data_IF_201248077772
#
_entry.id   IF_201248077772
#
_cell.length_a   1.000
_cell.length_b   1.000
_cell.length_c   1.000
_cell.angle_alpha   90.00
_cell.angle_beta   90.00
_cell.angle_gamma   90.00
#
_symmetry.space_group_name_H-M   'P 1'
#
loop_
_entity.id
_entity.type
_entity.pdbx_description
1 polymer ?
#
# COMPACT_ATOMS: atom_id res chain seq x y z
N UNK A 1 -3.18 1.60 18.80
CA UNK A 1 -4.35 0.48 18.58
C UNK A 1 -4.29 0.17 17.48
N UNK A 2 -4.17 -1.20 17.04
CA UNK A 2 -4.94 -1.82 15.38
C UNK A 2 -6.01 -1.58 15.45
N UNK A 3 -6.89 -1.48 14.47
CA UNK A 3 -8.49 -1.46 14.58
C UNK A 3 -8.70 -2.68 13.05
N UNK A 4 -9.32 -3.67 13.42
CA UNK A 4 -9.61 -4.99 12.68
C UNK A 4 -10.99 -3.89 11.56
N UNK A 5 -11.21 -4.54 10.69
CA UNK A 5 -12.36 -4.19 9.81
C UNK A 5 -13.51 -3.97 10.37
N UNK A 6 -13.99 -5.01 10.94
CA UNK A 6 -15.37 -5.03 11.75
C UNK A 6 -15.23 -4.40 12.96
N UNK A 7 -14.02 -3.68 13.21
CA UNK A 7 -14.28 -2.83 14.90
C UNK A 7 -14.01 -1.42 13.54
N UNK A 8 -13.78 -1.10 12.65
CA UNK A 8 -13.76 -0.12 11.80
C UNK A 8 -15.15 0.64 11.28
N UNK A 9 -16.08 -0.63 10.43
CA UNK A 9 -17.04 -0.81 10.30
C UNK A 9 -18.10 -0.49 11.68
N UNK A 10 -18.09 -1.07 12.34
CA UNK A 10 -18.86 -0.37 13.94
C UNK A 10 -18.76 0.89 13.96
N UNK A 11 -17.20 1.81 14.44
CA UNK A 11 -17.00 3.11 14.48
C UNK A 11 -17.96 3.35 13.19
N UNK A 12 -17.78 3.73 12.16
CA UNK A 12 -18.22 4.42 11.19
C UNK A 12 -19.91 4.30 11.34
N UNK A 13 -20.11 3.19 11.66
CA UNK A 13 -21.72 3.36 11.87
C UNK A 13 -22.36 3.61 12.96
N UNK A 14 -22.00 3.42 14.21
CA UNK A 14 -21.93 4.40 15.64
C UNK A 14 -22.05 5.68 15.81
N UNK A 15 -20.70 6.26 14.87
CA UNK A 15 -20.45 7.35 14.96
C UNK A 15 -21.78 8.36 13.83
N UNK A 16 -21.84 8.26 12.97
CA UNK A 16 -23.01 8.48 12.29
C UNK A 16 -24.47 8.44 13.01
N UNK A 17 -24.92 6.95 13.79
CA UNK A 17 -25.60 6.96 14.61
C UNK A 17 -25.80 7.50 16.06
N UNK A 18 -24.95 8.41 16.19
CA UNK A 18 -24.48 8.92 17.50
C UNK A 18 -24.31 10.34 17.41
N UNK A 19 -24.95 11.25 16.03
CA UNK A 19 -24.87 12.55 15.64
C UNK A 19 -22.90 13.02 15.60
N UNK A 20 -22.10 12.54 15.32
CA UNK A 20 -21.04 12.40 15.40
C UNK A 20 -20.47 12.80 17.08
N UNK A 21 -20.64 12.41 18.19
CA UNK A 21 -20.38 12.18 19.27
C UNK A 21 -19.14 11.09 19.50
N UNK A 22 -18.17 11.71 19.62
CA UNK A 22 -16.89 10.80 19.62
C UNK A 22 -17.13 10.02 21.15
N UNK A 23 -17.29 10.81 22.26
CA UNK A 23 -17.03 9.94 23.69
C UNK A 23 -18.42 8.61 23.47
N UNK A 24 -19.31 9.25 23.19
CA UNK A 24 -20.41 7.94 23.21
C UNK A 24 -19.86 6.88 22.24
N UNK A 25 -19.61 7.07 21.25
CA UNK A 25 -18.93 6.18 20.08
C UNK A 25 -17.99 5.56 20.58
N UNK A 26 -16.94 5.58 21.50
CA UNK A 26 -15.98 4.75 22.25
C UNK A 26 -16.72 4.37 23.09
N UNK A 27 -17.43 5.02 24.01
CA UNK A 27 -18.10 4.16 25.53
C UNK A 27 -18.99 2.97 24.61
N UNK A 28 -19.63 2.76 23.18
CA UNK A 28 -20.07 1.76 22.95
C UNK A 28 -19.08 0.64 22.08
N UNK A 29 -18.28 1.18 21.35
CA UNK A 29 -17.18 0.37 21.40
C UNK A 29 -16.22 -0.17 22.33
N UNK A 30 -16.03 0.27 23.40
CA UNK A 30 -15.10 -0.50 24.31
C UNK A 30 -16.86 -1.79 25.02
N UNK A 31 -17.79 -1.16 25.09
CA UNK A 31 -18.61 -2.11 25.38
C UNK A 31 -19.14 -3.34 24.63
N UNK A 32 -18.82 -3.03 23.24
CA UNK A 32 -19.27 -3.81 22.61
C UNK A 32 -18.11 -4.81 22.24
N UNK A 33 -17.11 -4.58 22.51
CA UNK A 33 -15.38 -5.16 22.10
C UNK A 33 -14.77 -5.96 23.27
N UNK A 34 -15.41 -5.66 24.25
CA UNK A 34 -14.85 -5.78 25.77
C UNK A 34 -13.53 -5.26 26.14
N UNK A 35 -13.35 -4.06 25.59
CA UNK A 35 -11.79 -3.31 26.00
C UNK A 35 -11.85 -2.38 26.66
N UNK A 36 -10.64 -2.44 27.49
CA UNK A 36 -10.57 -1.23 28.36
C UNK A 36 -10.36 -0.14 27.91
N UNK A 37 -9.43 0.08 26.52
CA UNK A 37 -9.02 1.59 25.61
C UNK A 37 -9.62 1.32 24.77
N UNK A 38 -10.66 2.41 24.23
CA UNK A 38 -11.04 2.45 22.47
C UNK A 38 -10.50 3.13 21.44
N UNK A 39 -10.81 3.42 20.83
CA UNK A 39 -9.73 4.43 19.87
C UNK A 39 -9.77 6.09 19.99
N UNK A 40 -8.56 6.93 19.93
CA UNK A 40 -9.03 8.59 20.61
C UNK A 40 -9.87 8.93 19.45
N UNK A 41 -10.41 9.74 19.49
CA UNK A 41 -11.13 10.93 19.19
C UNK A 41 -10.84 11.31 17.95
N UNK A 42 -9.50 11.60 17.59
CA UNK A 42 -8.90 11.62 16.03
C UNK A 42 -8.87 10.78 15.70
N UNK A 43 -8.27 9.39 16.03
CA UNK A 43 -8.82 8.10 14.71
C UNK A 43 -10.11 8.37 15.11
N UNK A 44 -11.25 8.01 15.62
CA UNK A 44 -12.41 8.15 15.29
C UNK A 44 -13.12 9.09 14.14
N UNK A 45 -12.20 10.68 13.99
CA UNK A 45 -12.73 11.66 12.96
C UNK A 45 -11.99 11.02 11.83
N UNK A 46 -10.97 10.93 11.77
CA UNK A 46 -10.10 10.46 10.84
C UNK A 46 -10.04 9.09 9.98
N UNK A 47 -10.94 8.21 10.88
CA UNK A 47 -11.37 6.92 10.02
C UNK A 47 -12.73 7.37 9.65
N UNK A 48 -13.45 8.41 9.86
CA UNK A 48 -15.33 8.67 9.24
C UNK A 48 -14.70 9.51 8.35
N UNK A 49 -13.69 10.72 8.24
CA UNK A 49 -13.41 11.93 7.17
C UNK A 49 -12.96 10.98 6.12
N UNK A 50 -11.87 9.85 6.21
CA UNK A 50 -11.52 8.78 5.44
C UNK A 50 -12.64 8.63 4.24
N UNK A 51 -13.82 7.62 5.18
CA UNK A 51 -14.94 6.80 5.20
C UNK A 51 -15.74 7.93 4.20
N UNK A 52 -15.72 9.08 4.56
CA UNK A 52 -16.64 9.77 3.83
C UNK A 52 -15.92 10.19 2.22
N UNK A 53 -14.85 10.41 1.91
CA UNK A 53 -14.16 10.84 1.16
C UNK A 53 -13.88 9.59 -0.17
N UNK A 54 -13.61 8.37 0.57
CA UNK A 54 -13.60 6.88 -0.49
C UNK A 54 -14.62 5.51 -0.25
N UNK A 55 -15.75 5.76 0.27
CA UNK A 55 -16.25 5.16 0.54
C UNK A 55 -15.80 3.21 1.47
N UNK A 56 -14.33 3.53 2.06
CA UNK A 56 -14.16 2.28 2.12
C UNK A 56 -13.32 2.78 3.60
N UNK A 57 -13.43 1.56 4.36
CA UNK A 57 -12.72 1.48 6.08
C UNK A 57 -11.90 0.95 6.27
N UNK A 58 -11.40 -0.14 5.02
CA UNK A 58 -9.84 -1.08 5.19
C UNK A 58 -9.08 0.06 5.70
N UNK A 59 -7.87 -0.36 5.45
CA UNK A 59 -6.46 0.05 6.72
C UNK A 59 -5.97 0.30 4.98
N UNK A 60 -5.19 1.57 4.76
CA UNK A 60 -4.24 2.27 3.97
C UNK A 60 -2.82 1.21 3.72
N UNK A 61 -2.49 0.47 4.64
CA UNK A 61 -1.54 -0.20 5.07
C UNK A 61 -1.61 -2.04 4.73
N UNK A 62 -2.88 -2.24 3.51
CA UNK A 62 -3.09 -3.39 3.08
C UNK A 62 -2.16 -3.09 1.78
N UNK A 63 -0.97 -3.38 2.04
CA UNK A 63 -0.40 -3.03 0.56
C UNK A 63 0.66 -2.18 1.07
N UNK A 64 1.01 -1.70 1.81
CA UNK A 64 2.05 -0.52 2.01
C UNK A 64 2.93 -1.48 2.98
N UNK A 65 2.94 -2.57 2.72
CA UNK A 65 4.42 -3.33 4.05
C UNK A 65 5.42 -2.97 3.94
N UNK A 66 6.35 -1.88 2.71
CA UNK A 66 7.52 -1.66 2.64
C UNK A 66 8.05 -0.32 1.70
N UNK A 67 8.84 -0.38 1.45
CA UNK A 67 9.58 0.60 0.87
C UNK A 67 9.35 -0.08 -1.18
N UNK A 68 8.76 0.92 -2.19
CA UNK A 68 8.52 -0.26 -3.10
C UNK A 68 10.13 -0.46 -3.44
N UNK A 69 9.97 -1.90 -3.59
CA UNK A 69 11.13 -2.42 -3.76
C UNK A 69 11.75 -2.34 -5.67
N UNK A 70 12.61 -1.27 -5.86
CA UNK A 70 12.63 -0.58 -7.09
C UNK A 70 11.32 -0.44 -7.92
N UNK A 71 10.81 1.04 -7.81
CA UNK A 71 9.93 1.36 -9.16
C UNK A 71 11.07 1.55 -10.00
N UNK A 72 10.75 0.62 -11.12
CA UNK A 72 11.24 1.04 -12.66
C UNK A 72 10.01 2.40 -12.94
N UNK A 73 10.56 3.49 -13.18
CA UNK A 73 9.96 3.97 -13.89
C UNK A 73 9.86 4.08 -15.37
N UNK A 74 8.96 4.53 -16.24
CA UNK A 74 8.65 4.18 -18.07
C UNK A 74 10.57 4.96 -18.38
N UNK A 75 10.76 6.11 -17.45
CA UNK A 75 12.16 6.70 -18.00
C UNK A 75 13.03 5.56 -17.72
N UNK A 76 13.35 4.73 -16.85
CA UNK A 76 14.01 4.09 -16.64
C UNK A 76 14.63 2.50 -17.18
N UNK A 77 13.00 2.07 -18.07
CA UNK A 77 12.85 1.13 -18.32
C UNK A 77 13.39 1.65 -19.89
N UNK A 78 13.25 2.50 -20.69
CA UNK A 78 13.48 2.83 -22.42
C UNK A 78 15.11 2.85 -22.02
N UNK A 79 15.74 3.50 -20.72
CA UNK A 79 17.38 3.63 -20.71
C UNK A 79 18.07 2.37 -20.41
N UNK A 80 16.89 1.14 -19.96
CA UNK A 80 17.58 -0.41 -19.72
C UNK A 80 17.19 -0.60 -20.69
N UNK A 81 16.62 -0.52 -21.69
CA UNK A 81 16.23 -1.20 -23.23
C UNK A 81 17.44 -0.85 -24.44
N UNK A 82 17.73 0.68 -24.15
CA UNK A 82 19.01 1.40 -25.34
C UNK A 82 20.62 0.53 -24.56
N UNK A 83 20.28 0.67 -23.46
CA UNK A 83 21.63 -0.37 -22.81
C UNK A 83 21.56 -1.80 -22.93
N UNK A 84 20.61 -2.45 -23.08
CA UNK A 84 20.91 -4.01 -23.38
C UNK A 84 20.85 -4.11 -24.86
N UNK A 85 20.83 -3.19 -25.49
CA UNK A 85 20.65 -3.09 -26.92
C UNK A 85 22.09 -3.44 -27.43
N UNK A 86 22.83 -2.88 -26.32
CA UNK A 86 24.79 -3.02 -26.62
C UNK A 86 25.37 -3.91 -26.27
N UNK A 87 25.95 -4.58 -27.20
CA UNK A 87 26.86 -5.99 -28.01
C UNK A 87 27.53 -6.31 -26.75
N UNK A 88 28.09 -5.32 -25.72
CA UNK A 88 29.06 -5.69 -25.02
C UNK A 88 28.71 -5.29 -23.15
N UNK A 89 27.50 -5.32 -22.91
CA UNK A 89 27.42 -4.68 -21.48
C UNK A 89 26.89 -5.54 -20.50
N UNK A 90 27.09 -6.05 -19.75
CA UNK A 90 26.97 -7.38 -18.54
C UNK A 90 25.81 -6.72 -17.80
N UNK A 91 25.05 -7.77 -17.21
CA UNK A 91 23.88 -7.41 -16.55
C UNK A 91 24.08 -6.27 -15.57
N UNK A 92 25.14 -7.05 -14.85
CA UNK A 92 25.95 -6.16 -13.25
C UNK A 92 26.38 -4.62 -14.35
N UNK A 93 26.69 -4.11 -15.39
CA UNK A 93 26.85 -3.01 -15.64
C UNK A 93 25.69 -2.01 -15.68
N UNK A 94 24.47 -2.76 -16.66
CA UNK A 94 23.39 -2.14 -16.91
C UNK A 94 22.83 -2.19 -15.47
N UNK A 95 22.68 -2.85 -14.57
CA UNK A 95 21.82 -2.54 -13.00
C UNK A 95 22.74 -1.42 -12.85
N UNK A 96 24.24 -1.57 -12.57
CA UNK A 96 25.05 -0.27 -11.67
C UNK A 96 24.69 0.94 -12.48
N UNK A 97 24.60 1.15 -14.06
CA UNK A 97 24.28 2.22 -14.44
C UNK A 97 22.84 2.45 -14.39
N UNK A 98 21.35 1.81 -13.86
CA UNK A 98 20.29 1.96 -14.10
C UNK A 98 19.73 2.04 -12.67
N UNK A 99 21.09 2.09 -11.58
CA UNK A 99 20.15 1.87 -10.05
C UNK A 99 19.64 1.10 -9.69
N UNK A 100 19.29 -0.25 -10.90
CA UNK A 100 18.72 -0.90 -10.36
C UNK A 100 19.57 -2.24 -9.78
N UNK A 101 18.21 -3.34 -9.21
CA UNK A 101 18.64 -4.73 -8.99
C UNK A 101 19.40 -5.01 -9.98
N UNK A 102 20.14 -6.11 -10.08
CA UNK A 102 20.68 -7.14 -10.87
C UNK A 102 19.70 -8.31 -11.47
N UNK A 103 18.52 -8.52 -10.72
CA UNK A 103 17.63 -9.25 -10.81
C UNK A 103 16.65 -8.75 -12.09
N UNK A 104 16.60 -7.42 -11.27
CA UNK A 104 15.39 -6.93 -12.66
C UNK A 104 15.66 -6.61 -13.69
N UNK A 105 16.81 -5.95 -13.77
CA UNK A 105 17.24 -6.22 -15.06
C UNK A 105 17.69 -7.05 -16.13
N UNK A 106 17.94 -8.40 -15.38
CA UNK A 106 17.98 -9.59 -15.76
C UNK A 106 16.56 -9.97 -16.27
N UNK A 107 15.15 -9.62 -16.01
CA UNK A 107 13.95 -9.51 -16.54
C UNK A 107 13.88 -9.19 -17.53
N UNK A 108 14.33 -8.40 -17.75
CA UNK A 108 14.01 -7.44 -19.68
C UNK A 108 15.04 -7.83 -20.40
N UNK A 109 16.28 -9.18 -20.02
CA UNK A 109 17.20 -9.35 -21.34
C UNK A 109 16.44 -10.22 -21.87
N UNK A 110 17.27 -10.33 -23.64
CA UNK A 110 16.90 -10.99 -24.32
C UNK A 110 16.35 -12.28 -24.31
N UNK A 111 16.73 -12.60 -23.57
CA UNK A 111 17.34 -14.34 -23.22
C UNK A 111 16.19 -14.95 -22.74
N UNK A 112 14.90 -14.49 -21.99
CA UNK A 112 13.75 -14.62 -21.56
C UNK A 112 12.74 -14.73 -21.61
N UNK A 113 12.27 -13.32 -23.13
CA UNK A 113 11.36 -12.75 -23.27
C UNK A 113 10.55 -14.01 -25.12
N UNK A 114 11.71 -14.88 -24.83
CA UNK A 114 11.62 -15.62 -25.96
C UNK A 114 10.54 -16.94 -25.65
N UNK A 115 10.49 -17.13 -24.04
CA UNK A 115 9.62 -18.31 -23.90
C UNK A 115 8.25 -18.06 -23.02
N UNK A 116 7.49 -17.09 -23.38
CA UNK A 116 6.52 -16.70 -22.89
C UNK A 116 5.59 -16.05 -24.51
N UNK A 117 5.51 -17.39 -25.44
CA UNK A 117 3.97 -16.66 -26.26
C UNK A 117 3.76 -18.32 -26.72
N UNK A 118 2.57 -18.88 -26.75
CA UNK A 118 1.99 -19.81 -26.95
C UNK A 118 2.50 -20.76 -28.25
#
# INVERSE_FOLDING_TARGET
MVLYLEQRIFLVLEYQRLEHSCVQTRRSFQRRFDVRTGPSDNAIKALFEKFERTGNANDNRIGNVGRPRSAVTESNADDIQDILQQPRTSVRRVASRAGLRRMTTFSYSPTRSRSANP
#
